data_IF_626901484303
#
_entry.id   IF_626901484303
#
_cell.length_a   1.000
_cell.length_b   1.000
_cell.length_c   1.000
_cell.angle_alpha   90.00
_cell.angle_beta   90.00
_cell.angle_gamma   90.00
#
_symmetry.space_group_name_H-M   'P 1'
#
loop_
_entity.id
_entity.type
_entity.pdbx_description
1 polymer ?
#
# COMPACT_ATOMS: atom_id res chain seq x y z
N UNK A 1 -10.61 22.30 31.95
CA UNK A 1 -10.94 21.31 31.25
C UNK A 1 -11.15 21.66 29.53
N UNK A 2 -9.89 22.03 28.87
CA UNK A 2 -9.95 22.23 27.65
C UNK A 2 -8.56 22.50 27.40
N UNK A 3 -8.07 20.76 26.77
CA UNK A 3 -6.68 20.55 26.52
C UNK A 3 -6.55 19.57 25.32
N UNK A 4 -7.51 18.83 24.87
CA UNK A 4 -7.59 17.93 24.12
C UNK A 4 -7.68 18.25 22.36
N UNK A 5 -7.93 18.73 22.16
CA UNK A 5 -8.55 19.95 20.89
C UNK A 5 -7.09 20.14 19.96
N UNK A 6 -5.94 19.94 20.19
CA UNK A 6 -4.61 20.50 19.71
C UNK A 6 -3.85 19.81 19.23
N UNK A 7 -3.96 18.32 19.27
CA UNK A 7 -3.58 17.06 18.02
C UNK A 7 -4.20 16.54 16.90
N UNK A 8 -5.46 17.75 16.53
CA UNK A 8 -6.10 17.82 15.49
C UNK A 8 -5.59 18.17 14.36
N UNK A 9 -4.66 19.24 14.64
CA UNK A 9 -4.66 20.53 13.47
C UNK A 9 -2.50 20.20 12.97
N UNK A 10 -3.31 18.65 12.31
CA UNK A 10 -1.86 19.05 10.67
C UNK A 10 -2.16 17.08 10.65
N UNK A 11 -2.55 16.89 8.77
CA UNK A 11 -2.41 15.50 8.53
C UNK A 11 -1.13 14.93 8.90
N UNK A 12 -1.25 14.49 10.09
CA UNK A 12 0.27 13.93 10.26
C UNK A 12 -0.21 12.32 9.65
N UNK A 13 0.22 11.61 8.79
CA UNK A 13 -0.68 10.13 8.33
C UNK A 13 0.56 9.18 8.73
N UNK A 14 1.73 9.53 9.48
CA UNK A 14 2.74 8.98 9.86
C UNK A 14 2.61 8.47 11.49
N UNK A 15 2.04 8.76 12.59
CA UNK A 15 1.98 8.85 13.86
C UNK A 15 1.44 7.86 14.42
N UNK A 16 1.48 6.83 13.34
CA UNK A 16 0.91 5.12 13.98
C UNK A 16 2.15 4.01 13.39
N UNK A 17 2.88 3.68 14.15
CA UNK A 17 3.40 2.30 13.83
C UNK A 17 2.36 1.33 14.09
N UNK A 18 2.09 0.42 12.85
CA UNK A 18 1.40 -0.93 13.11
C UNK A 18 2.10 -1.97 13.75
N UNK A 19 1.88 -3.14 14.22
CA UNK A 19 2.61 -4.51 14.36
C UNK A 19 2.61 -5.45 13.71
N UNK A 20 1.42 -5.37 13.17
CA UNK A 20 0.87 -6.09 12.49
C UNK A 20 -0.05 -6.31 10.53
N UNK A 21 -0.73 -5.10 10.14
CA UNK A 21 -1.23 -4.74 9.77
C UNK A 21 -1.34 -3.51 8.89
N UNK A 22 -0.92 -3.33 8.01
CA UNK A 22 -1.11 -1.96 7.20
C UNK A 22 -2.61 -1.65 7.47
N UNK A 23 -3.09 -0.34 7.16
CA UNK A 23 -3.74 0.27 7.24
C UNK A 23 -5.00 -0.16 6.12
N UNK A 24 -6.50 -0.46 7.32
CA UNK A 24 -7.78 -1.01 5.68
C UNK A 24 -8.90 -0.40 5.92
N UNK A 25 -9.80 -0.42 5.31
CA UNK A 25 -11.27 -0.34 5.13
C UNK A 25 -11.79 -1.87 4.93
N UNK A 26 -12.48 -2.43 5.51
CA UNK A 26 -13.35 -3.16 5.42
C UNK A 26 -14.42 -3.43 4.37
N UNK A 27 -13.86 -3.91 3.39
CA UNK A 27 -14.96 -3.81 2.06
C UNK A 27 -14.71 -2.83 0.97
N UNK A 28 -13.24 -2.30 1.24
CA UNK A 28 -13.09 -1.28 0.28
C UNK A 28 -12.06 -2.33 -0.89
N UNK A 29 -12.00 -1.43 -1.82
CA UNK A 29 -11.82 -1.88 -3.21
C UNK A 29 -9.83 -2.25 -3.10
N UNK A 30 -9.16 -3.41 -3.47
CA UNK A 30 -8.64 -3.67 -3.56
C UNK A 30 -7.14 -2.65 -3.56
N UNK A 31 -6.34 -2.06 -2.97
CA UNK A 31 -4.82 -1.03 -3.26
C UNK A 31 -4.42 -1.55 -4.04
N UNK A 32 -3.77 -0.49 -5.26
CA UNK A 32 -3.33 -0.38 -6.54
C UNK A 32 -1.57 -0.05 -6.07
N UNK A 33 -0.59 -0.45 -6.42
CA UNK A 33 0.71 0.43 -6.75
C UNK A 33 1.13 0.61 -7.76
N UNK A 34 1.36 1.26 -8.49
CA UNK A 34 2.40 1.56 -9.60
C UNK A 34 4.43 1.26 -8.98
N UNK A 35 4.67 0.38 -9.81
CA UNK A 35 6.18 0.13 -9.75
C UNK A 35 6.35 0.91 -10.30
N UNK A 36 7.75 1.66 -9.18
CA UNK A 36 8.58 2.87 -9.58
C UNK A 36 10.21 2.35 -10.25
N UNK A 37 10.55 1.37 -9.62
CA UNK A 37 12.20 1.12 -10.17
C UNK A 37 11.82 -0.49 -10.39
N UNK A 38 12.48 -0.96 -11.31
CA UNK A 38 12.72 -2.63 -11.73
C UNK A 38 13.60 -3.79 -10.01
N UNK A 39 13.17 -4.46 -10.00
CA UNK A 39 13.32 -5.33 -9.27
C UNK A 39 13.45 -7.00 -10.03
N UNK A 40 14.84 -7.49 -9.68
CA UNK A 40 14.97 -8.62 -10.59
C UNK A 40 15.15 -9.40 -9.06
N UNK A 41 13.86 -10.91 -8.84
CA UNK A 41 13.70 -11.52 -7.71
C UNK A 41 15.38 -12.53 -7.35
N UNK A 42 15.68 -12.17 -6.05
CA UNK A 42 17.01 -12.65 -5.68
C UNK A 42 16.67 -14.07 -4.79
N UNK A 43 15.45 -14.09 -4.15
CA UNK A 43 14.94 -15.32 -3.45
C UNK A 43 13.72 -15.85 -3.98
N UNK A 44 13.70 -17.29 -3.94
CA UNK A 44 12.62 -18.32 -4.33
C UNK A 44 10.99 -17.43 -4.37
N UNK A 45 10.95 -16.57 -2.78
CA UNK A 45 9.66 -15.88 -2.55
C UNK A 45 9.49 -14.56 -2.91
N UNK A 46 10.52 -14.25 -4.13
CA UNK A 46 10.55 -12.84 -4.30
C UNK A 46 9.65 -12.56 -5.62
N UNK A 47 8.97 -11.44 -6.04
CA UNK A 47 8.55 -11.49 -7.43
C UNK A 47 8.79 -10.26 -8.08
N UNK A 48 9.71 -10.45 -9.62
CA UNK A 48 10.19 -10.27 -10.73
C UNK A 48 9.10 -8.33 -10.49
N UNK A 49 9.84 -7.04 -10.39
CA UNK A 49 8.98 -5.84 -10.86
C UNK A 49 9.23 -5.03 -11.80
N UNK A 50 8.79 -4.70 -13.40
CA UNK A 50 9.36 -4.04 -14.04
C UNK A 50 8.72 -2.47 -13.81
N UNK A 51 9.20 -1.15 -13.93
CA UNK A 51 8.58 -0.36 -13.84
C UNK A 51 7.48 0.25 -14.76
N UNK A 52 6.36 0.72 -14.60
CA UNK A 52 5.34 1.17 -14.75
C UNK A 52 3.77 -0.09 -14.28
N UNK A 53 4.33 -1.11 -13.90
CA UNK A 53 3.57 -2.45 -13.64
C UNK A 53 2.64 -1.86 -12.25
N UNK A 54 1.44 -2.71 -12.63
CA UNK A 54 0.82 -2.42 -11.06
C UNK A 54 0.59 -4.04 -10.09
N UNK A 55 1.19 -3.68 -9.34
CA UNK A 55 1.06 -4.49 -7.73
C UNK A 55 -0.42 -3.99 -7.17
N UNK A 56 -1.11 -5.16 -6.78
CA UNK A 56 -1.82 -4.99 -6.13
C UNK A 56 -2.24 -5.66 -4.32
N UNK A 57 -2.62 -4.98 -3.15
CA UNK A 57 -3.00 -5.80 -1.96
C UNK A 57 -4.13 -6.18 -2.33
N UNK A 58 -4.76 -7.20 -1.97
CA UNK A 58 -6.34 -7.63 -2.19
C UNK A 58 -6.60 -7.56 -0.19
N UNK A 59 -5.41 -7.73 0.55
CA UNK A 59 -5.73 -7.69 2.27
C UNK A 59 -5.04 -7.18 2.87
N UNK A 60 -4.95 -6.05 3.54
CA UNK A 60 -3.94 -5.67 4.42
C UNK A 60 -2.43 -6.36 4.89
N UNK A 61 -2.89 -7.46 5.56
CA UNK A 61 -1.94 -8.15 5.80
C UNK A 61 -1.11 -8.39 4.96
N UNK A 62 -1.03 -8.50 3.52
CA UNK A 62 -0.20 -8.87 2.14
C UNK A 62 0.24 -7.27 2.15
N UNK A 63 0.16 -6.18 2.98
CA UNK A 63 1.23 -4.98 2.81
C UNK A 63 2.27 -5.40 3.18
N UNK A 64 2.62 -4.13 3.77
CA UNK A 64 3.99 -3.54 4.28
C UNK A 64 4.20 -4.85 5.63
N UNK A 65 5.59 -5.21 5.40
CA UNK A 65 5.64 -6.87 5.78
C UNK A 65 6.82 -6.13 7.36
N UNK A 66 7.17 -4.82 7.72
CA UNK A 66 8.08 -4.75 8.55
C UNK A 66 9.71 -4.60 8.47
N UNK A 67 9.58 -5.46 7.37
CA UNK A 67 11.31 -5.91 7.06
C UNK A 67 12.03 -5.00 5.75
N UNK A 68 11.26 -4.00 5.44
CA UNK A 68 11.54 -3.39 3.87
C UNK A 68 11.09 -4.30 3.03
N UNK A 69 9.76 -5.65 2.93
CA UNK A 69 9.34 -5.72 1.74
C UNK A 69 7.87 -5.56 1.81
N UNK A 70 6.93 -5.70 1.20
CA UNK A 70 5.58 -5.85 1.09
C UNK A 70 5.10 -7.41 0.23
N UNK A 71 4.11 -7.72 0.82
CA UNK A 71 3.50 -9.24 -0.26
C UNK A 71 2.31 -8.36 -1.04
N UNK A 72 2.38 -8.84 -2.40
CA UNK A 72 1.82 -8.80 -3.59
C UNK A 72 1.78 -9.56 -4.51
N UNK A 73 0.86 -8.93 -5.54
CA UNK A 73 0.13 -9.81 -6.51
C UNK A 73 0.81 -8.40 -8.13
N UNK A 74 1.38 -9.09 -8.58
CA UNK A 74 1.84 -8.42 -9.92
C UNK A 74 1.09 -9.02 -10.64
N UNK A 75 -0.22 -7.37 -11.14
CA UNK A 75 -1.08 -8.23 -12.21
C UNK A 75 -0.63 -8.42 -13.47
N UNK A 76 0.17 -8.17 -13.93
CA UNK A 76 0.65 -8.49 -15.37
C UNK A 76 1.04 -10.18 -15.25
N UNK A 77 1.64 -10.80 -14.51
CA UNK A 77 2.04 -12.21 -13.99
C UNK A 77 0.92 -12.95 -13.54
N UNK A 78 0.41 -12.30 -12.65
CA UNK A 78 -1.03 -12.95 -11.67
C UNK A 78 0.47 -13.73 -10.85
N UNK A 79 1.71 -13.28 -10.16
CA UNK A 79 2.69 -13.88 -9.40
C UNK A 79 2.30 -13.17 -7.94
N UNK A 80 2.36 -13.58 -7.08
CA UNK A 80 2.40 -13.45 -5.71
C UNK A 80 3.64 -13.57 -4.96
N UNK A 81 4.09 -12.92 -4.28
CA UNK A 81 5.25 -12.57 -3.67
C UNK A 81 5.91 -11.80 -2.95
N UNK A 82 7.22 -11.68 -2.64
CA UNK A 82 7.52 -10.58 -1.84
C UNK A 82 8.29 -9.82 -2.83
N UNK A 83 8.07 -8.40 -2.49
CA UNK A 83 8.81 -7.12 -3.67
C UNK A 83 9.42 -6.38 -2.33
N UNK A 84 10.33 -5.49 -2.60
CA UNK A 84 11.20 -4.19 -1.80
C UNK A 84 9.79 -2.94 -1.95
N UNK A 85 9.70 -2.66 -0.35
CA UNK A 85 8.24 -1.75 -0.70
C UNK A 85 8.33 -0.89 -1.21
N UNK A 86 10.04 0.07 -0.90
CA UNK A 86 10.09 0.97 -1.57
C UNK A 86 10.23 1.49 -3.10
N UNK A 87 9.82 0.40 -3.86
CA UNK A 87 10.10 0.40 -5.24
C UNK A 87 8.78 0.31 -5.94
N UNK A 88 7.58 0.48 -5.15
CA UNK A 88 6.41 0.57 -5.83
C UNK A 88 5.72 1.65 -4.94
N UNK A 89 4.53 2.78 -5.43
CA UNK A 89 4.16 4.01 -4.85
C UNK A 89 2.85 3.62 -5.03
N UNK A 90 1.74 4.19 -4.26
CA UNK A 90 0.39 3.76 -4.06
C UNK A 90 -0.25 4.95 -5.25
N UNK A 91 -1.14 4.01 -5.84
CA UNK A 91 -2.47 4.43 -6.86
C UNK A 91 -3.31 5.09 -6.23
N UNK A 92 -3.11 6.09 -6.20
CA UNK A 92 -4.73 7.03 -5.90
C UNK A 92 -5.66 7.02 -6.96
N UNK A 93 -7.10 6.67 -6.34
CA UNK A 93 -8.18 6.88 -6.70
C UNK A 93 -9.02 7.41 -6.72
N UNK A 94 -9.64 8.05 -7.41
CA UNK A 94 -10.54 9.05 -7.03
C UNK A 94 -12.07 8.78 -8.10
N UNK A 95 -12.53 9.31 -7.26
CA UNK A 95 -14.07 9.52 -7.34
C UNK A 95 -15.04 10.29 -7.52
N UNK A 96 -16.10 10.95 -8.39
CA UNK A 96 -17.04 11.89 -8.58
C UNK A 96 -18.23 11.49 -7.88
N UNK A 97 -18.13 11.94 -6.56
CA UNK A 97 -19.18 12.31 -6.02
C UNK A 97 -20.23 13.58 -6.04
N UNK A 98 -21.55 13.19 -6.58
CA UNK A 98 -22.48 14.67 -6.80
C UNK A 98 -22.71 15.13 -5.16
N UNK A 99 -22.37 16.00 -4.78
CA UNK A 99 -22.86 16.66 -3.82
C UNK A 99 -24.24 17.27 -3.93
N UNK A 100 -25.25 17.09 -3.21
CA UNK A 100 -26.61 17.48 -3.53
C UNK A 100 -26.66 19.23 -2.96
N UNK A 101 -27.45 19.74 -3.73
CA UNK A 101 -27.81 21.09 -3.22
C UNK A 101 -28.69 21.34 -2.25
#
# INVERSE_FOLDING_TARGET
MVQELSLLESPNENIVQSIDMDYFYYGGYPREFTVIEDHKAEKGEEIELRKGEIIFWEKAWEGNQFNGFALGTNRRTGKRGLYPNSKAMEKWRTYNFEIPN
#
